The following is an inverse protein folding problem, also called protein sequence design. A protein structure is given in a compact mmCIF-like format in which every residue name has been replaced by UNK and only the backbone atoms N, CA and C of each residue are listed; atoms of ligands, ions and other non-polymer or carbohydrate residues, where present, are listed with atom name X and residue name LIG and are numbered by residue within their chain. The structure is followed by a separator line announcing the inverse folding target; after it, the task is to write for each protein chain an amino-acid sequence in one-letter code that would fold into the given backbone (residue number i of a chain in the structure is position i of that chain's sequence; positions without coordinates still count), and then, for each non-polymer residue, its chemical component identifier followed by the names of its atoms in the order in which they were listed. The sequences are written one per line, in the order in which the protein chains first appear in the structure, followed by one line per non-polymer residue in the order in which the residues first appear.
data_IF_978928069954
#
_entry.id   IF_978928069954
#
_cell.length_a   1.000
_cell.length_b   1.000
_cell.length_c   1.000
_cell.angle_alpha   90.00
_cell.angle_beta   90.00
_cell.angle_gamma   90.00
#
_symmetry.space_group_name_H-M   'P 1'
#
loop_
_entity.id
_entity.type
_entity.pdbx_description
1 polymer ?
#
# COMPACT_ATOMS: atom_id res chain seq x y z
N UNK A 1 10.63 23.12 4.46
CA UNK A 1 11.43 22.53 4.28
C UNK A 1 11.67 21.38 3.41
N UNK A 2 12.89 21.88 2.17
CA UNK A 2 12.83 20.69 1.07
C UNK A 2 12.92 19.05 1.21
N UNK A 3 13.52 19.47 2.34
CA UNK A 3 14.10 18.05 2.77
C UNK A 3 13.07 16.66 3.70
N UNK A 4 12.00 17.20 3.76
CA UNK A 4 10.94 16.47 4.09
C UNK A 4 10.02 14.85 3.65
N UNK A 5 10.29 15.61 1.87
CA UNK A 5 10.54 14.11 1.36
C UNK A 5 10.88 13.06 0.76
N UNK A 6 10.70 11.98 1.26
CA UNK A 6 11.46 10.77 0.66
C UNK A 6 11.65 10.81 -1.27
N UNK A 7 10.15 10.96 -1.68
CA UNK A 7 9.84 11.00 -2.63
C UNK A 7 9.17 11.93 -3.44
N UNK A 8 9.11 12.45 -4.56
CA UNK A 8 8.85 13.97 -5.27
C UNK A 8 8.88 13.68 -6.84
N UNK A 9 7.85 13.56 -7.39
CA UNK A 9 7.70 14.11 -8.92
C UNK A 9 6.92 15.08 -9.05
N UNK A 10 6.79 16.10 -10.35
CA UNK A 10 6.36 16.90 -10.95
C UNK A 10 5.69 16.37 -12.69
N UNK A 11 4.67 16.87 -12.36
CA UNK A 11 4.38 16.14 -13.55
C UNK A 11 4.95 14.52 -14.54
N UNK A 12 5.39 13.50 -13.87
CA UNK A 12 5.83 12.51 -14.17
C UNK A 12 5.00 12.06 -15.59
N UNK A 13 5.60 11.21 -16.42
CA UNK A 13 4.84 11.12 -17.51
C UNK A 13 5.38 10.21 -18.21
N UNK A 14 4.96 8.38 -17.97
CA UNK A 14 5.62 7.66 -19.60
C UNK A 14 4.42 6.95 -20.53
N UNK A 15 4.97 7.31 -21.62
CA UNK A 15 4.07 6.63 -22.62
C UNK A 15 4.81 5.54 -22.94
N UNK A 16 4.35 4.57 -23.75
CA UNK A 16 4.41 3.09 -24.29
C UNK A 16 3.40 3.02 -25.68
N UNK A 17 4.21 3.70 -26.76
CA UNK A 17 3.54 3.88 -28.08
C UNK A 17 2.37 5.03 -27.80
N UNK A 18 1.13 4.67 -28.39
CA UNK A 18 0.45 6.07 -28.50
C UNK A 18 -0.39 6.03 -26.40
N UNK A 19 -0.12 5.26 -25.82
CA UNK A 19 -0.65 4.78 -24.91
C UNK A 19 -0.02 5.93 -23.52
N UNK A 20 -0.15 6.66 -22.56
CA UNK A 20 0.10 7.26 -21.91
C UNK A 20 -0.37 6.63 -20.33
N UNK A 21 0.69 5.67 -19.66
CA UNK A 21 0.42 4.33 -18.51
C UNK A 21 0.83 5.33 -17.62
N UNK A 22 1.17 6.74 -17.24
CA UNK A 22 1.41 7.45 -15.81
C UNK A 22 1.50 8.44 -16.75
N UNK A 23 0.23 9.28 -16.48
CA UNK A 23 0.32 10.40 -17.02
C UNK A 23 0.22 12.20 -15.81
N UNK A 24 1.32 12.92 -16.03
CA UNK A 24 1.43 14.25 -15.20
C UNK A 24 1.40 13.80 -13.68
N UNK A 25 2.19 12.37 -13.33
CA UNK A 25 1.73 12.15 -11.95
C UNK A 25 2.48 12.89 -10.89
N UNK A 26 1.82 13.67 -10.26
CA UNK A 26 2.80 14.95 -9.06
C UNK A 26 2.30 14.09 -7.72
N UNK A 27 3.76 13.28 -6.97
CA UNK A 27 3.43 12.65 -6.18
C UNK A 27 4.44 12.86 -5.27
N UNK A 28 4.17 13.14 -4.06
CA UNK A 28 4.74 13.63 -2.66
C UNK A 28 4.71 13.04 -1.58
N UNK A 29 5.69 11.89 -0.93
CA UNK A 29 6.08 10.99 -0.13
C UNK A 29 6.92 11.36 1.03
N UNK A 30 6.57 11.67 2.30
CA UNK A 30 6.99 12.27 2.91
C UNK A 30 8.13 11.25 3.74
N UNK A 31 9.25 11.74 4.30
CA UNK A 31 10.38 10.92 4.87
C UNK A 31 9.18 10.31 6.12
N UNK A 32 9.35 9.33 6.77
CA UNK A 32 9.32 8.06 7.86
C UNK A 32 7.59 7.50 7.31
N UNK A 33 7.18 6.82 7.94
CA UNK A 33 6.10 5.77 7.96
C UNK A 33 6.19 4.75 6.67
N UNK A 34 4.79 4.75 6.47
CA UNK A 34 4.31 4.04 5.09
C UNK A 34 3.24 4.79 4.75
N UNK A 35 3.87 4.31 3.23
CA UNK A 35 3.41 4.97 2.44
C UNK A 35 2.76 3.89 0.98
N UNK A 36 1.21 4.10 1.43
CA UNK A 36 0.65 3.17 -0.05
C UNK A 36 0.26 3.60 -1.40
N UNK A 37 0.81 2.88 -1.86
CA UNK A 37 0.68 3.79 -3.59
C UNK A 37 -0.66 2.99 -4.54
N UNK A 38 -2.07 2.89 -4.22
CA UNK A 38 -2.97 2.66 -4.40
C UNK A 38 -3.62 2.41 -5.85
N UNK A 39 -4.17 1.21 -6.69
CA UNK A 39 -4.86 1.75 -7.36
C UNK A 39 -4.83 0.29 -8.72
N UNK A 40 -5.99 -0.13 -9.30
CA UNK A 40 -6.19 -1.13 -10.05
C UNK A 40 -4.66 -2.01 -10.66
N UNK A 41 -5.58 -3.12 -11.11
CA UNK A 41 -4.06 -3.51 -11.95
C UNK A 41 -4.24 -2.70 -13.18
N UNK A 42 -3.05 -2.46 -13.56
CA UNK A 42 -2.56 -1.13 -14.99
C UNK A 42 -2.53 -0.02 -14.83
N UNK A 43 -2.84 0.44 -13.45
CA UNK A 43 -3.33 1.63 -13.21
C UNK A 43 -1.48 2.86 -13.12
N UNK A 44 -0.65 1.84 -13.57
CA UNK A 44 1.39 2.13 -13.57
C UNK A 44 1.63 2.49 -12.14
N UNK A 45 1.43 1.73 -11.37
CA UNK A 45 2.11 1.31 -10.10
C UNK A 45 3.43 1.18 -10.53
N UNK A 46 3.87 0.16 -11.20
CA UNK A 46 4.81 -0.83 -11.26
C UNK A 46 5.57 0.19 -12.00
N UNK A 47 5.03 0.62 -13.35
CA UNK A 47 5.77 1.72 -14.23
C UNK A 47 6.27 2.76 -13.41
N UNK A 48 5.91 3.66 -12.62
CA UNK A 48 5.91 4.06 -11.78
C UNK A 48 7.39 3.93 -10.97
N UNK A 49 7.50 2.71 -10.34
CA UNK A 49 8.46 2.55 -9.41
C UNK A 49 9.70 2.22 -9.97
N UNK A 50 9.37 1.47 -11.37
CA UNK A 50 10.29 1.31 -12.20
C UNK A 50 11.16 2.67 -12.78
N UNK A 51 10.52 3.58 -12.89
CA UNK A 51 10.73 5.19 -13.09
C UNK A 51 11.77 5.71 -11.88
N UNK A 52 11.03 5.95 -10.46
CA UNK A 52 11.75 5.90 -9.30
C UNK A 52 13.14 5.30 -9.25
N UNK A 53 12.98 4.23 -9.66
CA UNK A 53 14.38 3.20 -9.67
C UNK A 53 14.90 3.36 -10.99
N UNK A 54 14.77 4.61 -11.61
CA UNK A 54 16.02 5.17 -13.06
C UNK A 54 15.39 3.51 -13.87
N UNK A 55 15.20 2.43 -13.52
CA UNK A 55 15.14 1.51 -14.40
C UNK A 55 14.52 1.40 -16.04
N UNK A 56 13.26 2.77 -15.59
CA UNK A 56 13.00 3.34 -17.11
C UNK A 56 13.11 4.85 -17.02
N UNK A 57 13.46 5.17 -18.17
CA UNK A 57 13.41 7.10 -18.23
C UNK A 57 11.74 6.88 -18.27
N UNK A 58 11.27 8.44 -17.71
CA UNK A 58 10.06 8.90 -17.69
C UNK A 58 10.20 10.29 -19.72
N UNK A 59 8.98 9.98 -19.86
CA UNK A 59 8.76 10.66 -21.17
C UNK A 59 8.55 11.83 -21.07
N UNK A 60 7.87 12.53 -19.98
CA UNK A 60 8.24 13.76 -19.53
C UNK A 60 8.14 13.94 -17.97
N UNK A 61 8.35 15.25 -17.24
CA UNK A 61 8.09 15.53 -15.53
C UNK A 61 9.67 15.44 -15.26
N UNK A 62 9.64 15.61 -13.82
CA UNK A 62 10.68 15.37 -13.13
C UNK A 62 10.81 14.42 -11.93
N UNK A 63 11.65 13.89 -11.29
CA UNK A 63 11.58 13.30 -10.31
C UNK A 63 12.42 13.21 -9.29
N UNK A 64 12.25 13.07 -7.91
CA UNK A 64 13.58 13.28 -6.90
C UNK A 64 13.50 11.78 -5.70
N UNK A 65 14.38 11.41 -5.60
CA UNK A 65 14.33 10.88 -4.31
C UNK A 65 15.48 11.14 -3.31
N UNK A 66 15.17 11.18 -1.71
CA UNK A 66 15.79 11.63 -0.96
C UNK A 66 16.13 13.04 -1.35
N UNK A 67 15.67 13.88 -2.40
CA UNK A 67 15.88 15.33 -2.16
C UNK A 67 16.84 15.16 -3.37
N UNK A 68 17.70 14.06 -4.12
CA UNK A 68 18.34 14.09 -5.01
C UNK A 68 17.10 13.53 -6.79
N UNK A 69 17.86 14.69 -7.79
CA UNK A 69 17.27 14.31 -8.89
C UNK A 69 17.69 12.83 -9.40
N UNK A 70 16.23 12.30 -10.15
CA UNK A 70 16.45 11.37 -10.96
C UNK A 70 16.59 10.92 -12.24
N UNK A 71 17.18 10.50 -13.25
CA UNK A 71 18.65 9.33 -12.79
C UNK A 71 19.58 9.93 -13.05
N UNK A 72 20.07 11.36 -12.68
CA UNK A 72 21.46 12.25 -12.47
C UNK A 72 21.81 11.43 -11.81
N UNK A 73 21.61 11.40 -10.25
CA UNK A 73 21.95 11.15 -8.70
C UNK A 73 21.67 9.47 -8.54
N UNK A 74 21.43 9.05 -9.62
CA UNK A 74 21.55 7.66 -9.40
C UNK A 74 22.64 6.71 -8.38
N UNK A 75 23.16 7.00 -8.98
CA UNK A 75 24.93 6.51 -8.17
C UNK A 75 25.08 6.94 -6.83
N UNK A 76 24.36 7.83 -6.39
CA UNK A 76 24.50 8.62 -5.12
C UNK A 76 23.41 8.20 -3.91
N UNK A 77 22.23 7.68 -5.08
CA UNK A 77 20.70 8.02 -3.86
C UNK A 77 20.69 6.05 -3.94
N UNK A 78 20.62 5.53 -4.92
CA UNK A 78 20.19 3.96 -5.03
C UNK A 78 21.19 3.29 -3.75
N UNK A 79 21.90 3.64 -3.76
CA UNK A 79 22.45 3.07 -2.28
C UNK A 79 21.52 3.08 -0.92
N UNK A 80 21.28 4.39 -0.92
CA UNK A 80 20.15 4.29 0.50
C UNK A 80 18.40 4.09 0.37
N UNK A 81 18.63 2.90 -1.14
CA UNK A 81 16.89 2.68 -1.56
C UNK A 81 17.51 0.78 -1.38
N UNK A 82 16.37 0.39 -0.85
CA UNK A 82 15.96 -0.81 -0.94
C UNK A 82 14.54 -1.00 -2.13
N UNK A 83 15.31 -2.08 -2.96
CA UNK A 83 14.07 -2.29 -3.93
C UNK A 83 13.44 -3.80 -4.19
N UNK A 84 11.90 -4.03 -4.20
CA UNK A 84 12.01 -5.19 -4.54
C UNK A 84 10.26 -5.05 -5.50
N UNK A 85 10.55 -5.30 -6.77
CA UNK A 85 9.62 -5.09 -7.91
C UNK A 85 10.17 -6.45 -8.77
N UNK A 86 8.80 -6.41 -8.99
CA UNK A 86 8.02 -7.90 -9.42
C UNK A 86 8.62 -9.48 -9.28
N UNK A 87 8.52 -9.15 -8.19
CA UNK A 87 9.45 -10.62 -7.41
C UNK A 87 11.19 -10.71 -6.88
N UNK A 88 11.68 -11.86 -6.39
CA UNK A 88 12.84 -11.51 -6.65
C UNK A 88 13.82 -12.80 -7.12
N UNK A 89 14.28 -12.43 -8.04
CA UNK A 89 15.46 -13.03 -9.37
C UNK A 89 16.16 -13.49 -8.74
N UNK A 90 16.63 -14.53 -7.74
CA UNK A 90 17.53 -15.49 -6.86
C UNK A 90 17.71 -16.81 -8.13
N UNK A 91 18.76 -17.41 -8.08
CA UNK A 91 18.99 -18.73 -8.57
C UNK A 91 18.36 -19.83 -7.93
N UNK A 92 18.27 -20.45 -8.89
CA UNK A 92 17.33 -21.46 -8.35
C UNK A 92 18.12 -22.52 -7.51
N UNK A 93 18.95 -22.92 -8.09
CA UNK A 93 20.37 -23.75 -7.62
C UNK A 93 20.94 -23.77 -6.13
N UNK A 94 20.72 -22.43 -5.99
CA UNK A 94 21.58 -22.18 -4.63
C UNK A 94 20.60 -21.53 -3.59
N UNK A 95 20.98 -21.93 -2.44
CA UNK A 95 20.50 -21.50 -1.04
C UNK A 95 19.98 -20.63 -0.70
N UNK A 96 19.17 -19.94 -0.18
CA UNK A 96 18.75 -18.49 0.27
C UNK A 96 19.80 -17.81 0.82
N UNK A 97 20.87 -18.29 1.45
CA UNK A 97 21.94 -17.84 2.32
C UNK A 97 22.82 -17.27 1.23
N UNK A 98 23.29 -18.31 0.08
CA UNK A 98 24.28 -18.59 -0.94
C UNK A 98 23.91 -17.03 -1.62
N UNK A 99 22.33 -17.13 -2.43
CA UNK A 99 21.95 -15.94 -2.73
C UNK A 99 21.77 -14.51 -2.63
N UNK A 100 21.58 -14.72 -1.26
CA UNK A 100 21.87 -12.97 0.22
C UNK A 100 23.52 -12.91 -0.62
N UNK A 101 24.08 -13.94 0.11
CA UNK A 101 26.23 -13.65 -0.22
C UNK A 101 26.30 -13.25 -1.78
N UNK A 102 25.55 -13.64 -2.91
CA UNK A 102 26.38 -13.28 -3.58
C UNK A 102 25.72 -11.39 -4.15
N UNK A 103 24.63 -10.88 -4.02
CA UNK A 103 24.06 -9.92 -3.75
C UNK A 103 24.65 -8.67 -2.82
N UNK A 104 25.12 -9.08 -1.33
CA UNK A 104 25.72 -8.84 -0.71
C UNK A 104 27.12 -7.91 -1.65
N UNK A 105 27.81 -9.10 -2.30
CA UNK A 105 28.89 -9.07 -2.94
C UNK A 105 29.18 -8.07 -4.07
N UNK A 106 27.93 -7.77 -4.89
CA UNK A 106 27.83 -7.25 -6.00
C UNK A 106 27.92 -5.71 -5.50
N UNK A 107 27.04 -5.55 -4.14
CA UNK A 107 27.18 -3.50 -3.75
C UNK A 107 28.31 -3.10 -3.18
N UNK A 108 28.28 -1.89 -3.08
CA UNK A 108 29.39 -0.91 -2.85
C UNK A 108 30.63 -1.81 -1.75
N UNK A 109 30.10 -1.83 -0.48
CA UNK A 109 30.97 -2.03 0.26
C UNK A 109 31.62 -3.15 0.72
N UNK A 110 32.27 -3.66 -0.63
CA UNK A 110 32.65 -5.18 -0.55
C UNK A 110 33.29 -5.56 0.70
N UNK A 111 33.13 -5.13 1.90
CA UNK A 111 33.93 -5.93 3.51
C UNK A 111 33.60 -7.10 3.76
N UNK A 112 34.61 -8.11 3.03
CA UNK A 112 34.24 -9.18 3.38
C UNK A 112 34.35 -10.18 4.79
N UNK A 113 34.86 -9.64 5.97
CA UNK A 113 34.19 -9.89 7.01
C UNK A 113 33.18 -9.75 7.71
N UNK A 114 32.18 -8.28 7.39
CA UNK A 114 30.81 -8.47 8.27
C UNK A 114 29.87 -8.96 7.00
N UNK A 115 30.53 -9.84 5.91
CA UNK A 115 29.56 -9.93 4.78
C UNK A 115 28.15 -11.39 5.24
N UNK A 116 29.06 -12.05 6.16
CA UNK A 116 28.10 -13.00 6.44
C UNK A 116 27.62 -13.16 7.77
N UNK A 117 27.87 -12.19 8.55
CA UNK A 117 26.88 -11.49 9.64
C UNK A 117 25.65 -10.66 9.35
N UNK A 118 25.81 -9.74 7.56
CA UNK A 118 25.21 -9.44 7.08
C UNK A 118 23.92 -10.34 7.29
N UNK A 119 24.31 -10.58 6.04
CA UNK A 119 23.12 -11.88 5.79
C UNK A 119 22.42 -13.08 6.66
N UNK A 120 23.31 -13.28 7.63
CA UNK A 120 22.97 -13.45 8.96
C UNK A 120 21.49 -12.90 9.56
N UNK A 121 21.82 -11.79 9.46
CA UNK A 121 20.90 -10.88 10.37
C UNK A 121 19.87 -10.53 9.26
N UNK A 122 19.86 -10.42 8.19
CA UNK A 122 18.89 -10.64 7.22
C UNK A 122 17.75 -12.10 7.15
N UNK A 123 18.58 -12.58 7.31
CA UNK A 123 17.84 -13.66 7.22
C UNK A 123 17.05 -13.84 8.94
N UNK A 124 17.61 -13.45 9.96
CA UNK A 124 17.01 -13.95 11.20
C UNK A 124 16.02 -13.12 10.78
N UNK A 125 15.31 -11.56 10.29
CA UNK A 125 14.53 -10.13 10.56
C UNK A 125 13.29 -11.19 9.60
N UNK A 126 13.86 -11.28 8.64
CA UNK A 126 12.22 -12.42 8.01
C UNK A 126 11.91 -13.72 8.36
N UNK A 127 12.56 -14.26 9.57
CA UNK A 127 12.28 -15.61 9.87
C UNK A 127 12.81 -16.40 9.31
N UNK A 128 13.75 -16.47 8.29
CA UNK A 128 14.52 -17.65 7.28
C UNK A 128 15.61 -18.16 8.03
N UNK A 129 15.89 -17.97 8.85
CA UNK A 129 17.21 -18.92 9.71
C UNK A 129 17.12 -20.57 9.44
N UNK A 130 16.05 -21.08 9.87
CA UNK A 130 16.10 -22.33 9.57
C UNK A 130 16.14 -22.63 8.67
N UNK A 131 15.56 -21.80 7.62
CA UNK A 131 15.78 -22.36 5.46
C UNK A 131 16.76 -21.98 4.99
N UNK A 132 17.83 -21.21 5.66
CA UNK A 132 18.36 -20.54 4.89
C UNK A 132 19.30 -21.13 4.11
N UNK A 133 19.95 -22.59 4.40
CA UNK A 133 20.41 -23.38 3.55
C UNK A 133 19.85 -24.47 3.04
N UNK A 134 18.85 -23.98 2.83
CA UNK A 134 17.97 -24.93 1.79
C UNK A 134 17.59 -24.39 0.28
N UNK A 135 17.70 -24.98 -0.76
CA UNK A 135 17.67 -24.74 -1.78
C UNK A 135 16.49 -23.48 -2.49
N UNK A 136 16.90 -22.46 -3.25
CA UNK A 136 15.42 -21.42 -3.59
C UNK A 136 14.62 -21.96 -4.42
N UNK A 137 14.78 -22.98 -5.23
CA UNK A 137 13.86 -23.68 -5.75
C UNK A 137 12.56 -24.78 -5.07
N UNK A 138 13.36 -24.70 -4.03
CA UNK A 138 12.19 -25.50 -2.53
C UNK A 138 11.58 -24.57 -1.82
N UNK A 139 11.88 -23.59 -1.86
CA UNK A 139 11.28 -22.03 -1.44
C UNK A 139 9.15 -22.20 -1.87
N UNK A 140 8.58 -22.00 -0.61
CA UNK A 140 7.57 -21.73 -1.14
C UNK A 140 7.06 -20.00 -1.32
N UNK A 141 6.40 -19.30 -2.15
CA UNK A 141 5.89 -18.70 -2.26
C UNK A 141 6.49 -17.29 -1.34
N UNK A 142 5.63 -17.51 0.11
CA UNK A 142 6.49 -16.48 1.48
C UNK A 142 7.31 -16.70 1.53
N UNK A 143 8.15 -17.77 1.75
CA UNK A 143 9.51 -17.67 1.58
C UNK A 143 10.59 -17.45 0.83
N UNK A 144 9.95 -17.07 -0.62
CA UNK A 144 10.46 -16.48 -1.72
C UNK A 144 10.56 -15.12 -1.31
N UNK A 145 9.26 -14.62 -1.10
CA UNK A 145 9.07 -13.49 -0.98
C UNK A 145 9.69 -12.25 0.75
N UNK A 146 10.18 -13.51 1.16
CA UNK A 146 10.84 -12.82 3.03
C UNK A 146 12.08 -13.39 2.48
N UNK A 147 12.26 -14.02 1.19
CA UNK A 147 14.14 -13.77 1.17
C UNK A 147 14.06 -12.43 0.14
N UNK A 148 13.20 -12.08 -0.97
CA UNK A 148 13.68 -11.24 -1.33
C UNK A 148 13.82 -9.76 -0.53
N UNK A 149 12.31 -9.53 0.69
CA UNK A 149 12.62 -8.39 1.84
C UNK A 149 14.07 -8.50 2.49
N UNK A 150 14.62 -9.87 2.84
CA UNK A 150 16.06 -9.80 3.15
C UNK A 150 16.81 -9.39 2.35
N UNK A 151 17.13 -9.60 0.86
CA UNK A 151 18.02 -8.83 -0.07
C UNK A 151 17.69 -6.95 0.51
N UNK A 152 16.60 -6.34 0.39
CA UNK A 152 16.30 -4.95 0.62
C UNK A 152 17.69 -4.91 1.83
N UNK A 153 17.28 -5.49 2.60
CA UNK A 153 17.87 -5.66 4.19
C UNK A 153 19.47 -6.02 4.46
N UNK A 154 20.04 -6.23 3.49
CA UNK A 154 21.55 -6.55 3.56
C UNK A 154 22.47 -5.17 4.06
N UNK A 155 21.85 -4.11 4.05
CA UNK A 155 22.40 -2.93 4.14
C UNK A 155 21.21 -2.05 4.85
N UNK A 156 21.68 -1.33 5.85
CA UNK A 156 20.73 -0.08 6.09
C UNK A 156 20.09 1.01 5.23
N UNK A 157 18.51 0.67 5.14
CA UNK A 157 18.18 1.91 4.11
C UNK A 157 17.34 3.38 4.41
N UNK A 158 17.48 3.88 3.57
CA UNK A 158 16.32 5.43 4.04
C UNK A 158 15.28 5.29 3.82
N UNK A 159 15.11 4.48 2.50
CA UNK A 159 13.97 4.47 1.48
C UNK A 159 13.88 3.06 1.46
N UNK A 160 12.71 2.35 1.00
CA UNK A 160 12.11 1.01 0.28
C UNK A 160 11.18 1.18 -0.77
N UNK A 161 11.36 0.85 -1.52
CA UNK A 161 10.27 0.65 -2.45
C UNK A 161 9.88 -1.25 -2.90
N UNK A 162 8.85 -0.97 -3.02
CA UNK A 162 8.30 -2.61 -2.44
C UNK A 162 7.08 -2.44 -3.19
N UNK A 163 7.26 -3.45 -4.19
CA UNK A 163 5.84 -3.45 -5.30
C UNK A 163 5.36 -5.00 -4.89
N UNK A 164 3.85 -4.86 -4.84
CA UNK A 164 2.78 -5.56 -4.22
C UNK A 164 3.63 -6.91 -3.23
N UNK A 165 3.94 -6.47 -2.26
CA UNK A 165 5.01 -7.38 -0.96
C UNK A 165 4.46 -8.41 -1.14
N UNK A 166 2.71 -8.48 -0.66
CA UNK A 166 1.99 -9.61 -0.01
C UNK A 166 1.81 -10.32 -1.06
N UNK A 167 1.29 -9.80 -2.25
CA UNK A 167 0.56 -10.60 -3.66
C UNK A 167 0.80 -12.03 -3.63
N UNK A 168 -0.03 -12.87 -3.69
CA UNK A 168 -0.23 -14.43 -3.89
C UNK A 168 0.17 -15.06 -2.66
N UNK A 169 0.12 -14.57 -1.52
CA UNK A 169 0.40 -15.15 0.12
C UNK A 169 -0.79 -15.35 0.82
N UNK A 170 -0.86 -16.76 2.11
CA UNK A 170 -1.23 -16.82 2.83
C UNK A 170 -2.00 -15.63 3.82
N UNK A 171 -3.19 -15.74 4.11
CA UNK A 171 -3.78 -14.60 5.13
C UNK A 171 -2.42 -14.22 6.04
N UNK A 172 -1.82 -15.80 6.78
CA UNK A 172 -0.85 -15.84 7.89
C UNK A 172 0.74 -14.81 7.20
N UNK A 173 1.08 -15.12 6.54
CA UNK A 173 2.26 -14.69 5.59
C UNK A 173 1.78 -13.06 5.44
N UNK A 174 1.11 -12.69 5.24
CA UNK A 174 0.41 -11.19 5.03
C UNK A 174 0.80 -10.64 6.05
N UNK A 175 0.02 -11.28 7.19
CA UNK A 175 0.14 -10.35 8.62
C UNK A 175 1.88 -10.43 8.79
N UNK A 176 2.29 -11.37 8.66
CA UNK A 176 3.78 -11.13 9.16
C UNK A 176 5.09 -10.26 8.03
N UNK A 177 4.51 -10.26 6.97
CA UNK A 177 5.20 -8.82 6.02
C UNK A 177 4.39 -7.87 6.69
N UNK A 178 3.36 -7.10 7.00
CA UNK A 178 2.56 -6.30 7.29
C UNK A 178 3.24 -5.98 8.60
N UNK A 179 3.43 -6.42 9.50
CA UNK A 179 4.16 -6.50 10.87
C UNK A 179 5.37 -6.25 10.79
N UNK A 180 6.23 -6.80 10.05
CA UNK A 180 7.55 -6.65 9.94
C UNK A 180 7.69 -4.76 8.81
N UNK A 181 7.19 -4.54 7.69
CA UNK A 181 6.89 -3.01 7.12
C UNK A 181 6.92 -2.23 7.97
N UNK A 182 5.79 -2.29 9.30
CA UNK A 182 5.60 -1.31 10.58
C UNK A 182 6.76 -1.63 11.55
N UNK A 183 7.36 -2.61 11.75
CA UNK A 183 8.64 -2.23 12.66
C UNK A 183 10.06 -1.86 12.11
N UNK A 184 9.71 -1.55 10.50
CA UNK A 184 11.07 -1.09 10.01
C UNK A 184 11.11 0.47 9.49
N UNK A 185 9.35 0.87 9.57
CA UNK A 185 8.90 2.43 9.21
C UNK A 185 9.21 2.63 10.82
N UNK A 186 8.97 2.00 11.99
CA UNK A 186 9.54 2.34 13.28
C UNK A 186 10.73 2.51 14.30
N UNK A 187 11.53 1.98 12.88
CA UNK A 187 12.99 1.89 12.69
C UNK A 187 13.82 3.01 11.96
N UNK A 188 12.64 4.10 11.38
CA UNK A 188 13.06 5.29 11.00
C UNK A 188 12.88 5.08 9.53
N UNK A 189 12.94 4.01 8.84
CA UNK A 189 12.85 3.72 7.62
C UNK A 189 11.99 3.82 6.76
N UNK A 190 11.50 5.19 5.59
CA UNK A 190 10.41 5.30 4.43
C UNK A 190 10.21 4.19 3.72
N UNK A 191 8.66 3.82 3.96
CA UNK A 191 8.57 2.67 3.33
C UNK A 191 7.68 3.25 2.38
N UNK A 192 7.87 2.49 0.95
CA UNK A 192 6.64 3.10 -0.20
C UNK A 192 6.30 1.65 -0.50
N UNK A 193 4.90 0.98 -0.42
CA UNK A 193 4.21 0.02 -0.66
C UNK A 193 3.14 0.38 -2.03
N UNK A 194 3.31 -0.23 -3.40
CA UNK A 194 2.63 -0.92 -4.43
C UNK A 194 1.33 -1.40 -3.47
N UNK A 195 0.21 -1.54 -3.41
CA UNK A 195 -1.32 -2.32 -3.42
C UNK A 195 -2.21 -2.25 -4.59
N UNK A 196 -2.93 -3.91 -4.84
CA UNK A 196 -4.34 -3.27 -5.43
C UNK A 196 -5.28 -3.64 -3.81
N UNK A 197 -4.83 -3.96 -2.82
CA UNK A 197 -5.93 -4.47 -2.23
C UNK A 197 -5.73 -3.33 -0.52
N UNK A 198 -7.32 -2.92 -0.83
CA UNK A 198 -7.94 -1.33 -0.17
C UNK A 198 -7.67 -1.92 1.68
N UNK A 199 -8.22 -2.61 1.82
CA UNK A 199 -7.91 -3.59 3.34
C UNK A 199 -6.48 -3.66 3.68
N UNK A 200 -5.32 -4.17 3.09
CA UNK A 200 -4.51 -4.46 3.26
C UNK A 200 -3.13 -2.75 3.42
N UNK A 201 -3.71 -1.84 3.15
CA UNK A 201 -3.28 -0.67 2.64
C UNK A 201 -3.88 0.21 4.38
N UNK A 202 -4.96 -0.12 4.73
CA UNK A 202 -5.72 0.68 5.47
C UNK A 202 -4.65 0.23 6.93
N UNK A 203 -4.20 -1.43 7.18
CA UNK A 203 -3.72 -1.99 8.20
C UNK A 203 -2.30 -1.68 8.67
N UNK A 204 -1.40 -0.54 7.50
CA UNK A 204 -0.17 -0.79 7.39
C UNK A 204 0.61 0.77 7.05
N UNK A 205 -0.50 1.41 6.33
CA UNK A 205 0.21 2.34 5.99
C UNK A 205 -0.09 3.68 7.07
N UNK A 206 0.72 4.86 7.04
CA UNK A 206 0.17 6.13 7.60
C UNK A 206 -0.50 7.09 6.55
N UNK A 207 0.06 6.65 5.35
CA UNK A 207 -0.77 8.17 4.08
C UNK A 207 -0.44 6.64 3.12
N UNK A 208 -1.82 7.68 1.87
CA UNK A 208 -2.09 6.97 0.64
C UNK A 208 -1.89 8.01 -0.27
N UNK A 209 -1.85 7.73 -1.86
CA UNK A 209 -1.84 7.95 -3.01
C UNK A 209 -2.75 7.20 -3.86
N UNK A 210 -3.86 7.50 -4.00
CA UNK A 210 -5.22 6.78 -4.90
C UNK A 210 -4.44 6.97 -6.55
N UNK A 211 -4.44 6.25 -7.16
CA UNK A 211 -3.95 6.04 -8.66
C UNK A 211 -5.05 5.28 -9.38
N UNK A 212 -5.71 6.30 -10.34
CA UNK A 212 -6.57 5.09 -11.48
C UNK A 212 -6.12 6.32 -12.72
N UNK A 213 -6.06 5.24 -13.92
CA UNK A 213 -6.18 5.20 -15.49
C UNK A 213 -4.52 6.13 -15.57
N UNK A 214 -3.51 5.56 -14.55
CA UNK A 214 -2.38 6.37 -14.98
C UNK A 214 -1.72 8.12 -14.34
N UNK A 215 -3.41 8.40 -13.05
CA UNK A 215 -3.15 9.37 -12.75
C UNK A 215 -3.19 9.71 -11.51
N UNK A 216 -2.82 10.52 -10.71
CA UNK A 216 -3.21 10.27 -8.77
C UNK A 216 -4.30 11.24 -8.89
N UNK A 217 -5.52 10.62 -8.29
CA UNK A 217 -6.54 11.29 -7.85
C UNK A 217 -6.70 11.51 -6.36
N UNK A 218 -5.90 11.77 -5.62
CA UNK A 218 -5.60 11.68 -4.67
C UNK A 218 -4.58 11.59 -3.58
N UNK A 219 -3.57 12.12 -2.61
CA UNK A 219 -2.73 11.57 -1.43
C UNK A 219 -2.88 12.54 -0.60
N UNK A 220 -2.56 11.75 0.27
CA UNK A 220 -2.56 12.26 1.99
C UNK A 220 -2.25 11.47 3.25
N UNK A 221 -2.18 11.96 4.16
CA UNK A 221 -2.79 11.40 5.79
C UNK A 221 -3.83 9.77 5.27
N UNK A 222 -3.33 8.82 5.74
CA UNK A 222 -4.80 7.82 5.62
C UNK A 222 -5.79 8.03 6.17
N UNK A 223 -6.25 9.22 7.50
CA UNK A 223 -7.24 9.32 8.35
C UNK A 223 -7.85 10.11 7.69
N UNK A 224 -6.95 11.20 6.85
CA UNK A 224 -7.81 12.27 6.42
C UNK A 224 -8.59 11.86 5.09
N UNK A 225 -7.89 11.02 4.18
CA UNK A 225 -8.96 10.65 3.17
C UNK A 225 -9.76 9.89 3.30
N UNK A 226 -9.62 9.17 4.34
CA UNK A 226 -10.77 8.38 4.84
C UNK A 226 -12.14 9.13 5.58
N UNK A 227 -11.72 10.48 6.11
CA UNK A 227 -12.88 11.35 6.61
C UNK A 227 -13.35 11.98 4.98
N UNK A 228 -13.02 11.78 4.53
CA UNK A 228 -13.84 12.40 2.86
C UNK A 228 -14.98 11.38 2.37
N UNK A 229 -14.76 10.35 2.98
CA UNK A 229 -15.90 9.40 3.02
C UNK A 229 -16.91 9.55 3.75
N UNK A 230 -17.99 9.09 4.14
CA UNK A 230 -19.44 9.53 4.94
C UNK A 230 -19.88 8.04 5.39
N UNK A 231 -19.35 8.15 7.24
CA UNK A 231 -19.52 6.96 7.91
C UNK A 231 -20.97 6.74 7.33
N UNK A 232 -20.69 5.43 7.56
CA UNK A 232 -21.98 4.27 7.35
C UNK A 232 -22.73 3.92 8.72
N UNK A 233 -24.49 4.32 8.47
CA UNK A 233 -24.52 4.02 9.85
C UNK A 233 -25.59 2.01 9.39
N UNK A 234 -25.21 1.01 10.15
CA UNK A 234 -25.86 -0.10 10.02
C UNK A 234 -26.99 0.06 11.07
N UNK A 235 -28.28 -0.59 10.59
CA UNK A 235 -29.36 -0.88 11.53
C UNK A 235 -29.55 -2.69 11.31
N UNK A 236 -29.46 -3.25 11.96
CA UNK A 236 -30.18 -4.84 12.25
C UNK A 236 -31.48 -4.82 12.68
N UNK A 237 -32.61 -5.04 12.12
CA UNK A 237 -33.95 -4.92 12.47
C UNK A 237 -34.78 -6.22 11.50
N UNK A 238 -35.68 -6.38 12.34
CA UNK A 238 -36.50 -7.13 11.77
C UNK A 238 -37.75 -6.70 10.57
N UNK A 239 -38.15 -5.03 10.81
CA UNK A 239 -38.89 -4.06 9.72
C UNK A 239 -37.75 -3.16 8.89
N UNK A 240 -36.70 -3.99 8.38
CA UNK A 240 -35.48 -3.72 7.28
C UNK A 240 -36.59 -2.25 6.48
N UNK A 241 -37.91 -2.62 5.90
CA UNK A 241 -38.32 -1.59 4.91
C UNK A 241 -38.89 -0.50 5.25
N UNK A 242 -38.88 -0.48 7.30
CA UNK A 242 -39.85 0.60 7.82
C UNK A 242 -38.85 1.43 8.32
N UNK A 243 -37.08 0.48 8.28
CA UNK A 243 -36.23 1.25 8.51
C UNK A 243 -35.61 2.49 7.72
N UNK A 244 -35.27 1.55 6.91
CA UNK A 244 -34.92 2.39 5.52
C UNK A 244 -36.01 3.74 5.22
N UNK A 245 -37.34 3.47 5.26
CA UNK A 245 -37.82 4.56 5.10
C UNK A 245 -37.63 5.98 5.86
N UNK A 246 -37.73 5.37 7.23
CA UNK A 246 -37.37 6.41 8.37
C UNK A 246 -35.80 7.22 8.13
N UNK A 247 -34.48 6.64 8.06
CA UNK A 247 -33.68 6.79 7.82
C UNK A 247 -33.30 7.62 6.60
N UNK A 248 -34.52 7.59 4.96
CA UNK A 248 -34.52 8.38 3.83
C UNK A 248 -35.19 9.65 4.41
N UNK A 249 -36.42 9.48 5.14
CA UNK A 249 -36.94 10.20 5.86
C UNK A 249 -36.40 11.96 6.47
N UNK A 250 -35.07 11.00 7.61
CA UNK A 250 -34.44 11.65 8.10
C UNK A 250 -33.13 12.54 7.44
N UNK A 251 -33.22 12.49 5.94
CA UNK A 251 -31.70 13.02 4.84
C UNK A 251 -30.97 11.89 4.74
N UNK A 252 -30.73 10.74 5.51
CA UNK A 252 -29.45 9.85 5.07
C UNK A 252 -29.55 9.85 3.45
N UNK A 253 -28.41 9.48 2.81
CA UNK A 253 -28.03 9.58 2.03
C UNK A 253 -28.04 7.92 1.86
N UNK A 254 -27.84 7.16 0.26
CA UNK A 254 -27.28 5.77 -0.09
C UNK A 254 -27.77 5.09 1.07
N UNK A 255 -29.19 4.71 1.23
CA UNK A 255 -30.13 3.91 2.02
C UNK A 255 -30.25 2.92 1.04
N UNK A 256 -29.42 1.58 1.66
CA UNK A 256 -29.79 -0.01 0.68
C UNK A 256 -30.31 -0.76 2.09
N UNK A 257 -30.51 -1.87 1.55
CA UNK A 257 -31.17 -3.05 2.04
C UNK A 257 -30.71 -4.40 1.61
N UNK A 258 -29.93 -4.67 2.84
CA UNK A 258 -29.42 -6.36 2.85
C UNK A 258 -29.98 -7.26 3.71
N UNK A 259 -31.58 -7.88 3.02
CA UNK A 259 -32.08 -9.21 4.23
C UNK A 259 -32.35 -8.02 5.46
N UNK A 260 -32.36 -8.76 6.73
CA UNK A 260 -32.43 -7.86 7.71
C UNK A 260 -31.66 -6.83 8.18
N UNK A 261 -30.54 -6.07 7.34
CA UNK A 261 -29.69 -5.11 7.69
C UNK A 261 -30.12 -3.66 7.00
N UNK A 262 -30.08 -2.80 7.32
CA UNK A 262 -30.32 -1.47 6.51
C UNK A 262 -28.76 -0.48 6.79
N UNK A 263 -28.33 -0.17 5.44
CA UNK A 263 -27.02 0.47 5.64
C UNK A 263 -27.43 2.13 5.01
N UNK A 264 -27.03 3.10 5.54
CA UNK A 264 -27.22 4.36 5.11
C UNK A 264 -25.46 5.52 4.97
N UNK A 265 -25.64 6.30 4.64
CA UNK A 265 -24.37 7.44 4.80
C UNK A 265 -25.05 8.42 5.89
N UNK A 266 -24.08 8.69 6.70
CA UNK A 266 -24.59 9.71 8.21
C UNK A 266 -24.90 10.87 8.15
N UNK A 267 -24.10 11.18 6.63
CA UNK A 267 -23.87 12.74 6.39
C UNK A 267 -24.00 14.12 7.45
N UNK A 268 -23.24 13.55 8.46
CA UNK A 268 -23.37 14.52 9.41
C UNK A 268 -24.21 14.26 10.81
N UNK A 269 -25.16 13.44 10.57
CA UNK A 269 -26.10 12.62 11.05
C UNK A 269 -25.56 12.26 12.56
N UNK A 270 -26.11 12.45 13.53
CA UNK A 270 -25.54 11.65 15.05
C UNK A 270 -26.71 10.38 14.83
N UNK A 271 -25.96 9.14 14.81
CA UNK A 271 -26.04 8.09 15.54
C UNK A 271 -27.28 7.68 16.69
N UNK A 272 -27.29 8.52 17.38
CA UNK A 272 -28.11 8.23 18.43
C UNK A 272 -29.48 9.07 18.24
N UNK A 273 -29.42 10.33 17.13
CA UNK A 273 -30.72 10.58 16.83
C UNK A 273 -31.29 9.90 15.86
N UNK A 274 -30.54 8.84 14.98
CA UNK A 274 -31.31 7.85 14.37
C UNK A 274 -32.32 6.45 15.16
N UNK A 275 -31.24 6.39 15.82
CA UNK A 275 -31.38 5.37 16.48
C UNK A 275 -32.99 5.48 17.25
N UNK A 276 -33.09 7.01 18.30
CA UNK A 276 -34.01 7.69 18.42
C UNK A 276 -35.32 7.65 17.16
N UNK A 277 -34.84 8.08 16.38
CA UNK A 277 -36.65 8.20 15.23
C UNK A 277 -36.87 6.57 15.01
N UNK A 278 -36.00 6.15 14.65
CA UNK A 278 -36.28 4.62 14.70
C UNK A 278 -37.09 3.75 15.32
N UNK A 279 -37.04 3.94 16.68
CA UNK A 279 -37.83 3.63 17.87
C UNK A 279 -39.18 4.61 17.93
N UNK A 280 -39.23 5.58 18.02
CA UNK A 280 -40.21 5.93 18.13
C UNK A 280 -41.26 6.09 16.95
N UNK A 281 -40.41 5.68 15.41
CA UNK A 281 -41.25 5.06 14.51
C UNK A 281 -42.06 3.62 14.83
N UNK A 282 -41.38 3.16 15.87
CA UNK A 282 -41.79 1.09 16.08
C UNK A 282 -40.65 0.43 15.57
N UNK A 283 -39.78 0.70 14.81
CA UNK A 283 -38.97 -0.15 14.41
C UNK A 283 -37.75 -0.46 15.81
N UNK A 284 -37.92 -2.50 15.57
CA UNK A 284 -36.95 -3.44 16.95
C UNK A 284 -35.82 -2.87 16.28
N UNK A 285 -35.19 -2.14 17.00
CA UNK A 285 -33.75 -2.10 16.87
C UNK A 285 -32.76 -3.16 17.36
N UNK A 286 -32.51 -4.32 16.87
CA UNK A 286 -31.01 -5.10 17.19
C UNK A 286 -30.39 -4.98 17.45
N UNK A 287 -29.34 -4.24 16.62
CA UNK A 287 -27.84 -3.68 16.40
C UNK A 287 -28.18 -2.49 15.51
N UNK A 288 -27.41 -1.49 16.25
CA UNK A 288 -26.76 -0.43 15.56
C UNK A 288 -25.32 0.00 15.78
N UNK A 289 -24.89 -0.08 14.92
CA UNK A 289 -23.33 -0.06 14.53
C UNK A 289 -22.91 1.19 13.20
N UNK A 290 -21.74 1.70 13.67
CA UNK A 290 -21.18 3.03 12.64
C UNK A 290 -19.97 2.85 11.95
N UNK A 291 -19.49 1.97 11.31
CA UNK A 291 -18.63 1.89 10.48
C UNK A 291 -18.00 3.14 9.57
N UNK A 292 -16.84 3.51 10.59
CA UNK A 292 -15.76 4.27 9.97
C UNK A 292 -15.97 4.56 8.21
N UNK A 293 -15.58 5.05 7.54
CA UNK A 293 -15.50 5.34 5.74
C UNK A 293 -14.32 4.42 5.57
N UNK A 294 -14.55 4.03 5.03
CA UNK A 294 -13.27 2.54 4.27
C UNK A 294 -12.25 3.79 3.86
N UNK A 295 -11.49 3.44 2.85
CA UNK A 295 -10.47 3.59 2.14
C UNK A 295 -11.16 2.91 0.68
N UNK A 296 -12.14 2.63 0.26
CA UNK A 296 -12.61 1.84 -0.17
C UNK A 296 -14.23 2.54 -0.98
N UNK A 297 -14.76 3.35 0.29
CA UNK A 297 -15.83 4.47 0.44
C UNK A 297 -15.06 5.66 -0.40
N UNK A 298 -14.04 6.35 0.25
CA UNK A 298 -13.44 6.76 -0.45
C UNK A 298 -13.03 7.08 -1.63
N UNK A 299 -12.59 5.61 -2.32
CA UNK A 299 -12.02 5.70 -3.65
C UNK A 299 -12.89 5.25 -4.77
N UNK A 300 -13.86 5.23 -4.38
CA UNK A 300 -15.83 5.13 -5.42
C UNK A 300 -16.49 6.69 -5.06
N UNK A 301 -16.27 7.39 -3.90
CA UNK A 301 -16.56 9.13 -3.81
C UNK A 301 -15.49 9.69 -5.16
N UNK A 302 -14.06 9.43 -4.91
CA UNK A 302 -13.24 10.38 -5.89
C UNK A 302 -13.32 9.61 -7.32
N UNK A 303 -13.80 8.19 -7.25
CA UNK A 303 -13.02 7.90 -9.05
C UNK A 303 -14.69 7.43 -10.10
N UNK A 304 -15.83 8.03 -8.71
CA UNK A 304 -17.01 7.47 -9.13
C UNK A 304 -16.96 5.73 -9.90
N UNK A 305 -16.29 4.90 -9.29
CA UNK A 305 -16.39 3.92 -10.04
C UNK A 305 -15.70 2.70 -9.19
N UNK A 306 -16.29 1.12 -8.95
CA UNK A 306 -15.48 0.57 -8.09
C UNK A 306 -14.35 0.44 -8.36
N UNK A 307 -13.51 -0.20 -7.27
CA UNK A 307 -12.06 -0.54 -7.26
C UNK A 307 -11.69 -1.99 -7.95
N UNK A 308 -12.64 -2.52 -8.30
CA UNK A 308 -12.73 -4.22 -9.24
C UNK A 308 -13.13 -3.94 -10.59
N UNK A 309 -13.60 -2.96 -11.02
CA UNK A 309 -13.77 -2.45 -12.32
C UNK A 309 -13.13 -2.48 -13.60
N UNK A 310 -11.71 -1.90 -13.35
CA UNK A 310 -10.68 -1.93 -14.20
C UNK A 310 -10.38 -3.31 -14.69
N UNK A 311 -10.78 -4.10 -15.24
CA UNK A 311 -11.05 -5.24 -16.33
C UNK A 311 -10.24 -5.45 -17.67
#
# INVERSE_FOLDING_TARGET
MPDDLAIETEGLTKRFGDTDVVDRLDLAVPVGGVFGFLGPNGSGKTTTIRMLLGLIRPSAGSLRLLGRAMPAAASDVLPDVGALVEGPAFYPWLTGRQNLHRLDAAGPDGRRASRSSRVDAALARVGLTAAADKRYRAYSLGMTQRLGLAATLLRPRRLLLLDEPTNGMDPQGTREIRHFIRELAEEGTTVFLSSHLLGEVEQVCTHVGIVALGRLVAQGPLDELRAAGSATLRVETDDAETAATVLARLGLSAVTLSGAVVSAALDGHRPEHCCRELVIAGVGVRSLTTDRPSLEDAYVALTGEGFDVAG
#
